data_IF_578009288411
#
_entry.id   IF_578009288411
#
_cell.length_a   1.000
_cell.length_b   1.000
_cell.length_c   1.000
_cell.angle_alpha   90.00
_cell.angle_beta   90.00
_cell.angle_gamma   90.00
#
_symmetry.space_group_name_H-M   'P 1'
#
loop_
_entity.id
_entity.type
_entity.pdbx_description
1 polymer ?
#
# COMPACT_ATOMS: atom_id res chain seq x y z
N UNK A 1 1.25 -6.28 -4.20
CA UNK A 1 0.36 -6.97 -5.98
C UNK A 1 1.05 -7.07 -6.92
N UNK A 2 2.71 -6.71 -6.76
CA UNK A 2 3.66 -7.32 -7.64
C UNK A 2 3.25 -8.75 -7.75
N UNK A 3 3.23 -9.95 -6.54
CA UNK A 3 2.53 -11.40 -6.47
C UNK A 3 1.64 -11.86 -7.29
N UNK A 4 0.84 -11.04 -7.67
CA UNK A 4 -0.55 -11.58 -7.88
C UNK A 4 -0.33 -11.45 -9.47
N UNK A 5 1.05 -10.44 -9.97
CA UNK A 5 0.60 -10.63 -11.34
C UNK A 5 2.45 -11.31 -11.49
N UNK A 6 2.38 -12.60 -10.56
CA UNK A 6 3.39 -13.35 -10.83
C UNK A 6 4.37 -12.71 -10.75
N UNK A 7 5.21 -11.15 -10.33
CA UNK A 7 6.37 -10.97 -10.02
C UNK A 7 6.94 -10.96 -8.51
N UNK A 8 8.22 -11.89 -8.62
CA UNK A 8 8.89 -11.38 -7.60
C UNK A 8 9.84 -10.34 -7.10
N UNK A 9 9.69 -9.52 -6.37
CA UNK A 9 10.47 -8.46 -5.78
C UNK A 9 10.99 -8.64 -4.92
N UNK A 10 12.12 -7.81 -4.29
CA UNK A 10 13.08 -7.37 -3.04
C UNK A 10 11.97 -6.37 -2.50
N UNK A 11 12.05 -6.41 -1.02
CA UNK A 11 11.22 -5.41 -0.66
C UNK A 11 12.03 -4.02 -0.08
N UNK A 12 11.35 -3.34 -0.85
CA UNK A 12 13.25 -2.09 -0.21
C UNK A 12 13.43 -1.50 1.34
N UNK A 13 14.42 -1.56 1.41
CA UNK A 13 15.18 -0.94 3.19
C UNK A 13 14.35 0.75 3.59
N UNK A 14 13.68 0.00 4.54
CA UNK A 14 13.26 1.14 5.47
C UNK A 14 14.14 2.70 5.19
N UNK A 15 13.62 3.12 4.74
CA UNK A 15 13.97 4.58 4.54
C UNK A 15 14.02 5.58 5.95
N UNK A 16 14.25 6.79 5.77
CA UNK A 16 14.49 7.74 7.13
C UNK A 16 14.65 9.05 6.43
N UNK A 17 14.11 10.29 6.76
CA UNK A 17 13.87 11.34 6.01
C UNK A 17 14.02 12.55 6.84
N UNK A 18 14.96 13.53 6.97
CA UNK A 18 14.73 14.54 7.90
C UNK A 18 13.98 15.43 7.76
N UNK A 19 13.67 15.58 6.22
CA UNK A 19 12.76 16.74 5.91
C UNK A 19 11.53 16.32 5.07
N UNK A 20 10.06 17.44 5.68
CA UNK A 20 8.99 16.77 5.43
C UNK A 20 8.70 16.76 3.47
N UNK A 21 9.60 17.04 2.69
CA UNK A 21 9.35 17.24 1.05
C UNK A 21 9.64 15.73 0.75
N UNK A 22 10.40 15.25 1.39
CA UNK A 22 10.85 13.43 1.11
C UNK A 22 10.02 13.11 1.40
N UNK A 23 9.40 12.97 2.36
CA UNK A 23 8.34 12.32 2.58
C UNK A 23 7.02 12.14 1.81
N UNK A 24 6.66 13.80 1.26
CA UNK A 24 5.87 13.90 0.22
C UNK A 24 6.07 13.37 -0.78
N UNK A 25 7.34 13.81 -1.29
CA UNK A 25 7.87 12.86 -2.60
C UNK A 25 7.32 11.12 -2.71
N UNK A 26 7.94 10.86 -1.58
CA UNK A 26 7.96 9.81 -1.35
C UNK A 26 6.50 8.93 -1.78
N UNK A 27 5.74 9.25 -0.99
CA UNK A 27 4.35 9.20 -0.91
C UNK A 27 3.21 9.43 -2.28
N UNK A 28 4.13 10.30 -2.91
CA UNK A 28 3.97 10.32 -4.23
C UNK A 28 4.06 9.39 -5.19
N UNK A 29 5.17 8.95 -5.29
CA UNK A 29 5.71 8.26 -5.89
C UNK A 29 5.34 6.80 -5.63
N UNK A 30 4.72 6.12 -4.34
CA UNK A 30 4.12 5.37 -4.10
C UNK A 30 2.72 5.46 -4.89
N UNK A 31 1.88 6.51 -4.80
CA UNK A 31 0.66 6.99 -5.36
C UNK A 31 0.98 6.24 -7.04
N UNK A 32 2.05 6.87 -7.64
CA UNK A 32 2.08 6.78 -8.74
C UNK A 32 2.82 5.40 -9.41
N UNK A 33 3.42 4.28 -8.85
CA UNK A 33 3.23 3.39 -8.73
C UNK A 33 2.35 2.09 -8.80
N UNK A 34 1.25 2.83 -7.92
CA UNK A 34 0.24 1.74 -7.83
C UNK A 34 -0.75 2.16 -8.76
N UNK A 35 -0.91 2.97 -9.36
CA UNK A 35 -1.47 3.67 -10.66
C UNK A 35 -0.99 2.61 -11.63
N UNK A 36 0.57 2.68 -11.94
CA UNK A 36 0.78 1.78 -13.19
C UNK A 36 0.65 0.79 -12.83
N UNK A 37 0.67 0.15 -11.90
CA UNK A 37 0.45 -1.24 -11.80
C UNK A 37 -1.28 -1.82 -12.29
N UNK A 38 -1.98 -0.76 -11.89
CA UNK A 38 -3.14 -1.34 -12.71
C UNK A 38 -3.61 -0.77 -14.30
N UNK A 39 -2.60 0.02 -14.62
CA UNK A 39 -1.94 0.79 -16.03
C UNK A 39 -1.93 -0.51 -17.01
N UNK A 40 -0.66 -1.14 -16.16
CA UNK A 40 0.13 -2.06 -17.18
C UNK A 40 -0.56 -3.41 -17.57
N UNK A 41 -1.57 -3.76 -15.68
CA UNK A 41 -2.46 -5.20 -15.94
C UNK A 41 -3.45 -5.02 -16.16
N UNK A 42 -4.39 -4.43 -16.98
CA UNK A 42 -5.76 -3.80 -17.16
C UNK A 42 -6.24 -4.99 -16.37
N UNK A 43 -5.98 -6.39 -17.10
CA UNK A 43 -6.75 -7.20 -17.01
C UNK A 43 -6.72 -7.94 -15.53
N UNK A 44 -6.08 -7.63 -14.36
CA UNK A 44 -5.50 -8.41 -13.18
C UNK A 44 -7.11 -8.91 -12.49
N UNK A 45 -6.77 -10.21 -12.13
CA UNK A 45 -8.35 -10.35 -10.98
C UNK A 45 -8.84 -9.75 -9.75
N UNK A 46 -9.44 -9.10 -9.86
CA UNK A 46 -9.83 -8.49 -8.64
C UNK A 46 -10.00 -9.00 -7.69
N UNK A 47 -10.77 -10.37 -7.65
CA UNK A 47 -11.25 -11.41 -6.77
C UNK A 47 -10.60 -12.34 -7.31
N UNK A 48 -9.72 -13.57 -6.13
CA UNK A 48 -9.50 -14.22 -6.47
C UNK A 48 -10.24 -15.21 -5.16
N UNK A 49 -10.76 -16.65 -5.60
CA UNK A 49 -11.70 -17.93 -4.73
C UNK A 49 -9.95 -18.70 -4.43
N UNK A 50 -9.35 -19.02 -5.30
CA UNK A 50 -8.41 -20.06 -4.82
C UNK A 50 -7.24 -19.26 -4.25
N UNK A 51 -6.95 -20.05 -3.09
CA UNK A 51 -6.36 -19.71 -2.16
C UNK A 51 -4.54 -19.68 -2.04
N UNK A 52 -3.67 -20.74 -3.12
CA UNK A 52 -3.04 -20.88 -3.64
C UNK A 52 -2.58 -19.63 -4.55
N UNK A 53 -3.27 -18.38 -5.12
CA UNK A 53 -3.17 -17.50 -5.93
C UNK A 53 -3.57 -16.38 -5.22
N UNK A 54 -3.63 -16.34 -3.67
CA UNK A 54 -3.74 -14.88 -3.11
C UNK A 54 -2.51 -14.77 -2.75
N UNK A 55 -2.86 -12.80 -2.60
CA UNK A 55 -1.51 -12.41 -1.90
C UNK A 55 -1.46 -12.92 0.01
N UNK A 56 0.13 -13.51 -0.16
CA UNK A 56 0.27 -14.14 1.34
C UNK A 56 0.88 -12.91 1.55
N UNK A 57 0.06 -12.14 3.15
CA UNK A 57 0.75 -11.30 3.60
C UNK A 57 1.95 -11.29 5.15
N UNK A 58 2.66 -10.95 5.01
CA UNK A 58 3.75 -11.63 6.25
C UNK A 58 3.15 -12.00 7.57
N UNK A 59 1.67 -11.00 8.08
CA UNK A 59 1.38 -11.11 9.10
C UNK A 59 0.05 -12.87 9.16
N UNK A 60 0.15 -13.81 8.08
CA UNK A 60 -0.66 -14.70 7.95
C UNK A 60 -1.85 -14.86 7.20
N UNK A 61 -2.64 -13.26 7.00
CA UNK A 61 -3.36 -13.39 6.22
C UNK A 61 -3.38 -13.28 4.81
N UNK A 62 -4.39 -14.01 3.78
CA UNK A 62 -4.40 -13.68 2.75
C UNK A 62 -5.61 -13.08 1.99
N UNK A 63 -5.21 -12.13 0.73
CA UNK A 63 -5.67 -11.38 0.45
C UNK A 63 -6.07 -11.32 -0.73
N UNK A 64 -6.82 -11.23 -1.86
CA UNK A 64 -6.72 -10.70 -3.06
C UNK A 64 -6.69 -9.30 -3.28
N UNK A 65 -7.05 -8.83 -4.66
CA UNK A 65 -6.34 -7.85 -4.88
C UNK A 65 -7.56 -6.40 -4.65
N UNK A 66 -8.22 -6.68 -4.80
CA UNK A 66 -9.65 -6.07 -4.14
C UNK A 66 -9.59 -5.64 -2.85
N UNK A 67 -9.35 -6.29 -1.90
CA UNK A 67 -9.45 -6.76 -0.20
C UNK A 67 -7.65 -5.86 0.11
N UNK A 68 -7.01 -6.23 -0.51
CA UNK A 68 -5.64 -5.34 -0.35
C UNK A 68 -5.30 -3.83 -0.64
N UNK A 69 -6.16 -3.69 -1.53
CA UNK A 69 -5.90 -2.22 -2.14
C UNK A 69 -7.60 -1.66 -1.23
N UNK A 70 -8.89 -2.18 -0.25
CA UNK A 70 -9.24 -1.72 0.65
C UNK A 70 -8.59 -1.34 1.55
N UNK A 71 -7.84 -2.10 1.60
CA UNK A 71 -6.77 -2.25 3.19
C UNK A 71 -5.79 -0.76 2.80
N UNK A 72 -5.23 -0.87 1.88
CA UNK A 72 -4.55 0.64 1.59
C UNK A 72 -5.36 1.61 2.04
N UNK A 73 -6.58 1.76 0.99
CA UNK A 73 -7.27 2.95 1.01
C UNK A 73 -7.22 3.15 3.10
N UNK A 74 -8.12 2.37 3.14
CA UNK A 74 -8.46 2.20 5.16
C UNK A 74 -7.16 2.94 5.95
N UNK A 75 -5.68 2.14 5.61
CA UNK A 75 -4.80 2.59 6.07
C UNK A 75 -4.23 3.90 6.17
N UNK A 76 -4.34 4.05 4.75
CA UNK A 76 -4.11 5.76 4.52
C UNK A 76 -4.94 6.76 5.33
N UNK A 77 -6.60 6.53 5.05
CA UNK A 77 -7.03 7.74 6.06
C UNK A 77 -6.93 7.49 7.19
N UNK A 78 -6.35 6.03 8.27
CA UNK A 78 -6.31 5.92 9.21
C UNK A 78 -5.04 6.84 9.99
N UNK A 79 -3.82 6.39 9.16
CA UNK A 79 -2.81 7.44 9.30
C UNK A 79 -2.83 8.73 9.48
N UNK A 80 -4.20 9.34 8.06
CA UNK A 80 -3.75 10.62 8.16
C UNK A 80 -4.64 11.56 9.25
N UNK A 81 -5.96 10.55 9.79
CA UNK A 81 -6.46 10.42 11.38
C UNK A 81 -5.58 10.37 12.83
N UNK A 82 -4.56 9.96 12.35
CA UNK A 82 -3.41 9.81 13.62
C UNK A 82 -2.94 11.11 13.53
N UNK A 83 -2.37 11.68 12.31
CA UNK A 83 -1.43 12.62 12.66
C UNK A 83 -2.79 13.73 12.73
N UNK A 84 -3.81 14.07 12.48
CA UNK A 84 -4.69 15.18 12.87
C UNK A 84 -4.86 15.03 14.06
N UNK A 85 -4.98 13.85 15.13
CA UNK A 85 -5.09 13.63 16.62
C UNK A 85 -3.89 14.25 17.14
N UNK A 86 -2.55 13.68 16.85
CA UNK A 86 -1.51 14.50 17.24
C UNK A 86 -1.29 15.88 17.55
N UNK A 87 -1.39 16.40 16.15
CA UNK A 87 -1.46 17.62 15.63
C UNK A 87 -2.65 18.55 17.13
N UNK A 88 -3.42 18.30 17.16
CA UNK A 88 -4.42 18.72 18.62
C UNK A 88 -3.63 18.70 19.21
N UNK A 89 -3.12 17.10 19.77
CA UNK A 89 -2.40 16.88 21.31
C UNK A 89 -1.38 17.70 21.36
N UNK A 90 -0.51 18.11 20.41
CA UNK A 90 0.70 18.44 20.83
C UNK A 90 0.74 20.33 20.48
N UNK A 91 -0.26 20.63 19.56
CA UNK A 91 -0.58 22.40 19.55
C UNK A 91 -1.71 22.79 20.91
N UNK A 92 -1.17 22.08 22.05
CA UNK A 92 -1.91 23.09 23.29
C UNK A 92 -0.38 22.76 24.51
#
# INVERSE_FOLDING_TARGET
MENAIGLTTERPARLHFDYIDQHISRLKEAMVYTENVFIQNPNIPLEEFDPSKKINARWGQQYDVEQMMEHAIVHILRHRRQIENALIQFNT
#
